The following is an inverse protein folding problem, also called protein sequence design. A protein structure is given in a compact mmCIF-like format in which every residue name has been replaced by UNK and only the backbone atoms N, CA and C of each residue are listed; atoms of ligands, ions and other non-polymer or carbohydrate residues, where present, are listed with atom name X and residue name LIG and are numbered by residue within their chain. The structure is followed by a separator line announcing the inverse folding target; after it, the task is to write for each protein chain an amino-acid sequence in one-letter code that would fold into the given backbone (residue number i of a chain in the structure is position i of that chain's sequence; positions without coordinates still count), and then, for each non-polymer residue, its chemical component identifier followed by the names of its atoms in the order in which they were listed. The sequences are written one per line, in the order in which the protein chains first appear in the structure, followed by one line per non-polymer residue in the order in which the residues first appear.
data_IF_816010000012
#
_entry.id   IF_816010000012
#
_cell.length_a   1.000
_cell.length_b   1.000
_cell.length_c   1.000
_cell.angle_alpha   90.00
_cell.angle_beta   90.00
_cell.angle_gamma   90.00
#
_symmetry.space_group_name_H-M   'P 1'
#
loop_
_entity.id
_entity.type
_entity.pdbx_description
1 polymer ?
#
# COMPACT_ATOMS: atom_id res chain seq x y z
N UNK A 1 -12.01 2.23 0.56
CA UNK A 1 -11.06 0.70 -0.53
C UNK A 1 -10.07 0.85 -0.33
N UNK A 2 -9.60 2.51 -0.95
CA UNK A 2 -7.49 2.55 -1.29
C UNK A 2 -7.10 2.05 0.13
N UNK A 3 -7.57 2.78 1.16
CA UNK A 3 -7.17 2.71 2.30
C UNK A 3 -6.80 1.54 2.99
N UNK A 4 -7.23 0.23 2.75
CA UNK A 4 -7.61 -1.32 2.52
C UNK A 4 -6.29 -1.70 1.75
N UNK A 5 -5.82 -0.73 1.01
CA UNK A 5 -5.17 -1.30 -0.66
C UNK A 5 -5.61 -2.81 -0.84
N UNK A 6 -7.33 -2.59 -2.26
CA UNK A 6 -8.37 -3.52 -2.13
C UNK A 6 -8.81 -3.03 -3.09
N UNK A 7 -9.35 -1.95 -3.15
CA UNK A 7 -10.14 -1.88 -4.41
C UNK A 7 -9.43 -1.78 -5.53
N UNK A 8 -8.53 -1.59 -5.80
CA UNK A 8 -8.00 -1.87 -7.31
C UNK A 8 -7.36 -3.25 -7.44
N UNK A 9 -7.11 -3.97 -6.06
CA UNK A 9 -7.07 -5.33 -6.51
C UNK A 9 -8.07 -6.57 -7.00
N UNK A 10 -9.23 -5.74 -6.54
CA UNK A 10 -10.54 -6.01 -7.41
C UNK A 10 -11.21 -6.45 -8.77
N UNK A 11 -10.62 -5.07 -9.32
CA UNK A 11 -11.13 -4.77 -10.57
C UNK A 11 -9.70 -5.12 -11.38
N UNK A 12 -8.26 -5.60 -11.17
CA UNK A 12 -7.62 -5.90 -11.55
C UNK A 12 -7.95 -7.95 -11.76
N UNK A 13 -8.70 -8.43 -10.48
CA UNK A 13 -9.29 -9.99 -10.53
C UNK A 13 -9.87 -9.99 -11.24
N UNK A 14 -11.00 -9.36 -11.66
CA UNK A 14 -12.07 -9.05 -12.43
C UNK A 14 -11.86 -8.87 -14.18
N UNK A 15 -10.52 -8.66 -14.18
CA UNK A 15 -10.14 -8.86 -15.70
C UNK A 15 -10.55 -7.34 -16.32
N UNK A 16 -10.82 -6.15 -15.93
CA UNK A 16 -11.07 -4.93 -16.22
C UNK A 16 -10.15 -4.05 -16.61
N UNK A 17 -8.83 -4.37 -16.60
CA UNK A 17 -7.93 -3.71 -17.30
C UNK A 17 -7.49 -4.98 -18.40
N UNK A 18 -7.46 -5.99 -19.38
CA UNK A 18 -6.92 -6.61 -19.58
C UNK A 18 -6.62 -6.57 -21.36
N UNK A 19 -7.29 -5.22 -21.60
CA UNK A 19 -7.51 -4.86 -23.05
C UNK A 19 -7.42 -3.30 -23.19
N UNK A 20 -7.06 -2.78 -21.52
CA UNK A 20 -6.06 -1.01 -21.60
C UNK A 20 -5.30 -0.81 -21.86
N UNK A 21 -5.05 0.41 -23.19
CA UNK A 21 -3.80 0.27 -23.70
C UNK A 21 -2.88 1.16 -23.04
N UNK A 22 -3.86 1.99 -22.38
CA UNK A 22 -3.33 3.78 -21.26
C UNK A 22 -4.26 3.41 -20.43
N UNK A 23 -3.63 3.52 -19.36
CA UNK A 23 -3.57 3.65 -17.91
C UNK A 23 -3.07 5.12 -17.31
N UNK A 24 -4.08 5.80 -16.63
CA UNK A 24 -3.84 7.26 -16.39
C UNK A 24 -4.58 8.18 -14.49
N UNK A 25 -4.09 7.66 -13.56
CA UNK A 25 -4.21 8.26 -12.45
C UNK A 25 -3.67 9.22 -12.03
N UNK A 26 -4.37 9.89 -10.90
CA UNK A 26 -3.62 10.56 -10.33
C UNK A 26 -4.05 10.78 -8.76
N UNK A 27 -3.53 11.59 -7.93
CA UNK A 27 -3.24 11.87 -6.37
C UNK A 27 -2.68 13.21 -6.50
N UNK A 28 -3.53 13.87 -5.47
CA UNK A 28 -3.26 15.46 -4.68
C UNK A 28 -2.14 15.23 -4.30
N UNK A 29 -1.18 16.21 -4.33
CA UNK A 29 -0.02 16.42 -3.44
C UNK A 29 0.55 17.91 -2.69
N UNK A 30 1.09 18.08 -1.96
CA UNK A 30 1.45 18.97 -1.67
C UNK A 30 2.42 19.58 -2.03
N UNK A 31 2.39 21.01 -2.73
CA UNK A 31 3.30 21.69 -3.62
C UNK A 31 4.83 22.46 -3.17
N UNK A 32 4.69 22.18 -1.73
CA UNK A 32 5.46 23.05 -1.07
C UNK A 32 7.05 23.05 -1.83
N UNK A 33 7.35 21.71 -2.65
CA UNK A 33 8.78 21.99 -3.07
C UNK A 33 8.64 21.73 -4.46
N UNK A 34 7.70 22.47 -5.28
CA UNK A 34 7.55 22.04 -6.97
C UNK A 34 6.88 23.75 -7.13
N UNK A 35 7.71 23.90 -8.69
CA UNK A 35 7.21 25.00 -9.00
C UNK A 35 6.15 24.63 -10.20
N UNK A 36 5.03 24.78 -10.52
CA UNK A 36 3.89 24.34 -11.33
C UNK A 36 2.50 23.49 -10.61
N UNK A 37 2.15 22.73 -11.46
CA UNK A 37 0.50 22.53 -11.69
C UNK A 37 0.68 20.99 -11.40
N UNK A 38 0.80 20.50 -12.24
CA UNK A 38 1.12 19.16 -12.35
C UNK A 38 2.30 18.15 -12.32
N UNK A 39 2.96 17.03 -11.73
CA UNK A 39 3.86 15.99 -12.15
C UNK A 39 3.69 15.12 -13.14
N UNK A 40 4.05 14.80 -14.71
CA UNK A 40 3.64 13.83 -15.55
C UNK A 40 3.81 12.31 -15.14
N UNK A 41 4.51 12.44 -14.05
CA UNK A 41 4.62 10.80 -13.36
C UNK A 41 4.71 10.70 -12.04
N UNK A 42 4.78 9.80 -11.55
CA UNK A 42 5.34 9.16 -10.22
C UNK A 42 6.47 7.36 -10.01
N UNK A 43 7.03 7.71 -9.40
CA UNK A 43 7.94 6.29 -8.64
C UNK A 43 8.06 6.08 -7.31
N UNK A 44 8.68 4.59 -7.14
CA UNK A 44 9.00 4.52 -5.48
C UNK A 44 7.73 4.67 -4.84
N UNK A 45 7.16 4.29 -4.75
CA UNK A 45 5.69 3.60 -3.71
C UNK A 45 5.84 2.61 -2.88
N UNK A 46 6.22 2.80 -2.06
CA UNK A 46 6.32 1.81 -0.87
C UNK A 46 5.20 0.33 -1.38
N UNK A 47 5.94 -0.65 -1.66
CA UNK A 47 5.42 -2.17 -1.72
C UNK A 47 4.80 -2.35 -0.07
N UNK A 48 3.76 -2.69 0.12
CA UNK A 48 2.89 -2.90 1.55
C UNK A 48 1.78 -4.61 1.29
N UNK A 49 2.11 -5.28 2.70
CA UNK A 49 1.38 -6.51 2.29
C UNK A 49 0.61 -6.36 3.79
N UNK A 50 -0.68 -6.23 4.24
CA UNK A 50 -1.65 -6.12 5.65
C UNK A 50 -2.26 -7.53 5.83
N UNK A 51 -1.86 -8.15 7.13
CA UNK A 51 -1.89 -9.52 7.39
C UNK A 51 -3.02 -9.35 8.73
N UNK A 52 -3.76 -10.57 8.90
CA UNK A 52 -4.81 -10.66 9.81
C UNK A 52 -4.10 -11.51 10.24
N UNK A 53 -4.12 -12.33 11.55
CA UNK A 53 -3.77 -13.06 11.94
C UNK A 53 -4.45 -14.10 13.16
N UNK A 54 -5.12 -15.16 13.55
CA UNK A 54 -5.84 -15.41 14.64
C UNK A 54 -4.92 -16.60 14.83
N UNK A 55 -4.81 -16.75 16.43
CA UNK A 55 -4.76 -17.72 16.78
C UNK A 55 -5.55 -18.51 17.52
N UNK A 56 -6.06 -19.26 17.93
CA UNK A 56 -6.63 -20.88 18.71
C UNK A 56 -5.98 -21.28 19.45
N UNK A 57 -6.14 -21.44 20.84
CA UNK A 57 -5.74 -22.39 21.57
C UNK A 57 -7.16 -23.12 22.29
N UNK A 58 -6.76 -23.35 23.94
CA UNK A 58 -8.10 -23.56 24.39
C UNK A 58 -7.90 -23.05 25.72
N UNK A 59 -9.03 -22.61 26.37
CA UNK A 59 -9.48 -21.96 27.84
C UNK A 59 -9.32 -23.08 29.06
N UNK A 60 -8.54 -22.65 29.85
CA UNK A 60 -8.50 -23.57 31.50
C UNK A 60 -8.47 -22.43 32.32
N UNK A 61 -8.75 -22.98 34.06
CA UNK A 61 -8.72 -22.21 35.00
C UNK A 61 -7.09 -21.91 35.36
N UNK A 62 -6.08 -20.92 35.57
CA UNK A 62 -5.17 -20.47 35.25
C UNK A 62 -4.79 -21.34 36.48
N UNK A 63 -5.46 -21.15 37.51
CA UNK A 63 -4.95 -21.36 39.06
C UNK A 63 -5.42 -23.16 39.20
N UNK A 64 -6.06 -23.88 38.59
CA UNK A 64 -6.63 -25.17 38.90
C UNK A 64 -6.26 -26.19 38.15
N UNK A 65 -6.37 -26.06 37.03
CA UNK A 65 -5.58 -26.70 36.03
C UNK A 65 -5.62 -26.17 34.46
N UNK A 66 -4.24 -25.42 34.84
CA UNK A 66 -3.21 -24.81 33.90
C UNK A 66 -2.80 -25.65 32.36
N UNK A 67 -2.49 -26.66 33.17
CA UNK A 67 -1.77 -27.98 31.81
C UNK A 67 -2.94 -28.08 30.90
N UNK A 68 -4.08 -28.05 31.50
CA UNK A 68 -5.47 -28.44 30.30
C UNK A 68 -4.98 -27.03 28.91
N UNK A 69 -4.77 -25.99 29.31
CA UNK A 69 -4.97 -24.82 28.71
C UNK A 69 -3.49 -24.64 27.24
N UNK A 70 -4.39 -24.08 26.40
CA UNK A 70 -3.04 -23.56 25.49
C UNK A 70 -3.48 -22.33 24.89
N UNK A 71 -2.24 -21.66 25.86
CA UNK A 71 -1.83 -20.17 25.84
C UNK A 71 -2.13 -19.35 24.53
N UNK A 72 -2.69 -18.33 23.94
CA UNK A 72 -2.28 -17.92 22.72
C UNK A 72 -1.68 -16.51 23.19
N UNK A 73 -1.67 -16.26 24.47
CA UNK A 73 -0.86 -15.31 24.46
C UNK A 73 0.45 -15.27 24.66
N UNK A 74 1.25 -16.37 24.28
CA UNK A 74 2.63 -17.63 24.57
C UNK A 74 3.03 -17.06 23.09
N UNK A 75 1.87 -17.45 22.05
CA UNK A 75 1.92 -17.39 20.94
C UNK A 75 2.05 -16.13 20.28
N UNK A 76 1.28 -15.26 20.32
CA UNK A 76 0.92 -13.56 20.69
C UNK A 76 2.67 -13.25 21.08
N UNK A 77 3.10 -12.87 21.85
CA UNK A 77 4.67 -12.69 22.64
C UNK A 77 5.83 -13.28 21.95
N UNK A 78 5.94 -14.37 21.35
CA UNK A 78 6.92 -15.01 20.25
C UNK A 78 6.96 -14.41 19.09
N UNK A 79 5.49 -14.50 18.36
CA UNK A 79 5.19 -13.57 17.19
C UNK A 79 5.78 -12.28 17.23
N UNK A 80 5.49 -11.54 17.71
CA UNK A 80 5.75 -10.26 17.68
C UNK A 80 7.31 -10.08 18.45
N UNK A 81 8.11 -10.87 19.16
CA UNK A 81 9.84 -10.32 19.39
C UNK A 81 9.92 -10.72 17.95
N UNK A 82 9.51 -12.21 17.54
CA UNK A 82 10.40 -12.59 16.43
C UNK A 82 9.83 -11.60 14.87
N UNK A 83 8.86 -10.89 15.10
CA UNK A 83 8.38 -9.94 13.65
C UNK A 83 9.53 -8.79 13.59
N UNK A 84 9.77 -8.39 14.80
CA UNK A 84 10.70 -6.97 14.95
C UNK A 84 11.90 -7.15 15.09
N UNK A 85 12.36 -8.86 15.52
CA UNK A 85 13.88 -9.50 14.63
C UNK A 85 14.18 -9.82 13.15
N UNK A 86 13.17 -9.79 12.51
CA UNK A 86 13.12 -10.14 11.15
C UNK A 86 14.13 -9.01 10.46
N UNK A 87 15.77 -9.58 10.16
CA UNK A 87 16.72 -8.81 9.46
C UNK A 87 16.57 -7.69 8.53
N UNK A 88 16.63 -6.70 8.44
CA UNK A 88 16.37 -5.40 7.84
C UNK A 88 17.35 -5.74 6.20
N UNK A 89 16.90 -5.57 5.17
CA UNK A 89 17.37 -5.54 3.89
C UNK A 89 18.04 -4.78 3.78
N UNK A 90 19.47 -5.28 3.04
CA UNK A 90 20.24 -4.41 2.98
C UNK A 90 20.31 -3.15 1.51
N UNK A 91 19.46 -3.61 0.74
CA UNK A 91 19.00 -2.97 -0.66
C UNK A 91 18.09 -2.03 -0.54
N UNK A 92 17.95 -1.98 0.41
CA UNK A 92 16.33 -0.98 0.83
C UNK A 92 16.01 -0.92 1.95
N UNK A 93 14.59 0.18 2.12
CA UNK A 93 14.01 0.30 3.52
C UNK A 93 13.11 -0.87 3.54
N UNK A 94 12.90 -1.72 4.32
CA UNK A 94 12.29 -2.82 4.99
C UNK A 94 11.48 -2.28 6.57
N UNK A 95 9.98 -2.41 7.05
CA UNK A 95 9.50 -2.27 7.73
C UNK A 95 8.44 -3.19 7.92
N UNK A 96 8.72 -3.74 9.70
CA UNK A 96 7.06 -4.19 10.57
C UNK A 96 6.77 -3.46 11.14
N UNK A 97 5.10 -3.82 11.54
CA UNK A 97 4.34 -3.13 12.17
C UNK A 97 3.73 -4.00 13.08
N UNK A 98 3.20 -4.23 14.06
CA UNK A 98 1.91 -5.00 14.58
C UNK A 98 1.01 -3.87 14.96
N UNK A 99 -0.10 -3.51 14.56
CA UNK A 99 -0.81 -2.41 14.96
C UNK A 99 -1.81 -2.48 15.91
N UNK A 100 -2.63 -3.83 15.83
CA UNK A 100 -3.13 -3.99 17.10
C UNK A 100 -3.33 -5.74 17.41
N UNK A 101 -3.07 -5.37 18.94
CA UNK A 101 -3.67 -7.22 19.11
C UNK A 101 -5.01 -6.78 20.22
N UNK A 102 -5.92 -8.39 20.07
CA UNK A 102 -6.63 -8.36 21.10
C UNK A 102 -6.75 -9.68 21.54
N UNK A 103 -6.45 -10.13 23.01
CA UNK A 103 -6.49 -11.50 23.34
C UNK A 103 -7.23 -11.54 24.48
N UNK A 104 -7.81 -13.01 25.13
CA UNK A 104 -8.26 -13.07 26.20
C UNK A 104 -9.39 -12.58 26.81
N UNK A 105 -9.69 -13.05 28.01
CA UNK A 105 -11.00 -12.54 28.71
C UNK A 105 -10.90 -12.28 30.43
N UNK A 106 -9.83 -12.82 30.80
CA UNK A 106 -10.13 -12.64 32.32
C UNK A 106 -8.67 -12.67 32.43
N UNK A 107 -8.04 -12.34 33.86
CA UNK A 107 -7.30 -12.50 34.70
C UNK A 107 -6.75 -14.41 34.93
N UNK A 108 -7.59 -14.66 35.29
CA UNK A 108 -7.61 -16.16 35.68
C UNK A 108 -8.39 -17.45 34.91
N UNK A 109 -7.80 -16.68 33.59
CA UNK A 109 -8.42 -17.61 32.37
C UNK A 109 -7.14 -17.69 31.35
N UNK A 110 -6.60 -19.52 31.22
CA UNK A 110 -6.14 -19.32 29.86
C UNK A 110 -6.90 -18.71 28.79
N UNK A 111 -6.24 -17.53 28.01
CA UNK A 111 -6.64 -17.26 26.53
C UNK A 111 -6.33 -18.33 25.34
N UNK A 112 -7.46 -18.34 25.15
CA UNK A 112 -7.74 -19.45 24.18
C UNK A 112 -8.07 -18.75 22.72
N UNK A 113 -7.99 -17.18 22.35
CA UNK A 113 -8.32 -16.79 21.37
C UNK A 113 -7.51 -15.18 21.10
N UNK A 114 -7.08 -14.83 20.40
CA UNK A 114 -6.10 -14.09 19.96
C UNK A 114 -6.01 -13.80 18.38
N UNK A 115 -6.25 -12.49 18.09
CA UNK A 115 -6.32 -11.57 17.13
C UNK A 115 -5.01 -10.89 16.27
N UNK A 116 -4.29 -10.58 16.09
CA UNK A 116 -3.07 -9.37 15.13
C UNK A 116 -3.28 -8.96 13.95
N UNK A 117 -3.33 -7.70 14.15
CA UNK A 117 -3.42 -6.54 12.45
C UNK A 117 -1.96 -6.15 12.42
N UNK A 118 -1.32 -7.15 11.29
CA UNK A 118 0.24 -6.74 10.90
C UNK A 118 0.69 -6.02 9.76
N UNK A 119 0.73 -5.40 9.49
CA UNK A 119 1.81 -5.06 7.98
C UNK A 119 3.05 -4.72 8.14
N UNK A 120 3.33 -5.07 6.93
CA UNK A 120 5.24 -5.23 6.54
C UNK A 120 5.03 -4.04 4.56
N UNK A 121 6.39 -3.67 5.06
CA UNK A 121 6.81 -2.94 3.78
C UNK A 121 7.93 -3.42 3.15
N UNK A 122 8.01 -2.62 1.49
CA UNK A 122 9.32 -2.69 1.71
C UNK A 122 9.65 -1.56 0.62
N UNK A 123 11.14 -1.28 0.31
CA UNK A 123 11.28 -0.38 -0.80
C UNK A 123 10.84 -0.66 -2.64
N UNK A 124 10.59 -1.98 -2.17
CA UNK A 124 10.83 -2.83 -3.87
C UNK A 124 9.57 -3.70 -3.38
N UNK A 125 8.39 -4.37 -4.54
CA UNK A 125 8.17 -5.38 -4.17
C UNK A 125 9.18 -6.72 -3.85
N UNK A 126 10.41 -6.83 -4.34
CA UNK A 126 10.87 -8.13 -3.72
C UNK A 126 11.44 -8.07 -2.63
N UNK A 127 11.90 -6.81 -2.18
CA UNK A 127 11.98 -6.66 -0.84
C UNK A 127 10.74 -6.14 0.67
N UNK A 128 9.51 -6.42 -0.03
CA UNK A 128 8.37 -6.22 0.46
C UNK A 128 7.99 -8.04 0.39
N UNK A 129 8.27 -8.77 -0.51
CA UNK A 129 7.83 -10.32 -0.37
C UNK A 129 8.83 -10.99 0.69
N UNK A 130 10.32 -10.50 0.77
CA UNK A 130 11.12 -10.98 1.28
C UNK A 130 10.70 -10.62 2.76
N UNK A 131 9.97 -9.59 3.32
CA UNK A 131 9.17 -9.40 4.39
C UNK A 131 8.20 -10.10 5.01
N UNK A 132 7.26 -9.97 3.87
CA UNK A 132 6.16 -11.08 4.17
C UNK A 132 6.60 -12.61 4.22
N UNK A 133 7.52 -13.00 3.36
CA UNK A 133 7.59 -14.56 3.63
C UNK A 133 8.41 -14.75 5.04
N UNK A 134 9.55 -13.97 5.49
CA UNK A 134 9.41 -13.84 7.23
C UNK A 134 7.99 -13.91 7.68
N UNK A 135 7.48 -12.99 7.73
CA UNK A 135 6.44 -12.75 8.67
C UNK A 135 5.26 -14.06 8.45
N UNK A 136 4.82 -14.53 7.75
CA UNK A 136 4.49 -15.79 6.96
C UNK A 136 5.12 -17.32 8.00
N UNK A 137 6.12 -16.85 7.83
CA UNK A 137 6.72 -18.18 8.70
C UNK A 137 7.00 -18.13 10.38
N UNK A 138 7.38 -16.63 10.67
CA UNK A 138 7.37 -16.94 12.29
C UNK A 138 5.89 -17.04 12.70
N UNK A 139 4.77 -16.48 12.23
CA UNK A 139 3.02 -16.46 12.63
C UNK A 139 2.82 -17.92 12.81
N UNK A 140 3.49 -18.52 11.99
CA UNK A 140 3.31 -20.13 11.78
C UNK A 140 3.72 -20.54 12.92
N UNK A 141 5.24 -20.69 13.02
CA UNK A 141 6.20 -21.43 13.42
C UNK A 141 5.61 -20.97 15.37
N UNK A 142 5.54 -19.71 15.40
CA UNK A 142 4.95 -18.87 16.92
C UNK A 142 4.04 -19.90 17.46
N UNK A 143 2.76 -20.35 16.28
CA UNK A 143 1.80 -20.87 17.12
C UNK A 143 2.06 -22.67 16.87
N UNK A 144 2.92 -23.08 16.52
CA UNK A 144 3.43 -24.24 16.62
C UNK A 144 4.38 -24.79 17.47
N UNK A 145 4.86 -23.70 18.12
CA UNK A 145 5.82 -23.35 19.16
C UNK A 145 4.88 -23.71 20.50
N UNK A 146 3.35 -23.16 20.26
CA UNK A 146 2.60 -23.62 21.65
C UNK A 146 1.57 -24.45 21.45
N UNK A 147 1.46 -25.43 20.35
CA UNK A 147 -0.13 -26.08 19.67
C UNK A 147 -0.95 -25.50 19.55
N UNK A 148 -0.71 -23.85 19.16
CA UNK A 148 -2.07 -23.34 18.54
C UNK A 148 -2.53 -23.68 17.25
N UNK A 149 -3.81 -23.59 17.05
CA UNK A 149 -4.16 -23.26 15.84
C UNK A 149 -3.76 -21.78 14.96
N UNK A 150 -3.63 -21.68 13.66
CA UNK A 150 -3.40 -20.60 13.28
C UNK A 150 -3.93 -20.44 12.06
N UNK A 151 -4.91 -19.20 11.79
CA UNK A 151 -5.14 -18.61 10.85
C UNK A 151 -4.66 -17.32 10.23
N UNK A 152 -4.42 -16.80 8.83
CA UNK A 152 -3.69 -15.71 8.17
C UNK A 152 -4.41 -15.74 7.02
N UNK A 153 -4.71 -14.27 6.61
CA UNK A 153 -5.90 -13.79 6.18
C UNK A 153 -5.20 -12.85 5.40
N UNK A 154 -4.16 -12.30 4.15
CA UNK A 154 -4.02 -11.11 3.63
C UNK A 154 -5.23 -10.36 3.66
N UNK A 155 -5.08 -9.02 3.65
CA UNK A 155 -6.12 -8.30 3.91
C UNK A 155 -5.74 -7.24 2.56
N UNK A 156 -4.66 -6.53 2.36
CA UNK A 156 -4.46 -5.94 0.76
C UNK A 156 -3.21 -6.41 0.79
N UNK A 157 -2.97 -5.86 -0.14
CA UNK A 157 -1.59 -5.41 -1.13
C UNK A 157 -1.37 -4.51 -1.76
N UNK A 158 -0.13 -3.59 -2.16
CA UNK A 158 0.17 -3.12 -2.95
C UNK A 158 1.72 -2.96 -2.99
N UNK A 159 2.20 -2.49 -4.82
CA UNK A 159 3.44 -2.86 -5.40
C UNK A 159 3.94 -1.31 -5.52
N UNK A 160 5.71 -1.80 -5.49
CA UNK A 160 6.37 -0.21 -6.30
C UNK A 160 5.36 0.11 -7.25
N UNK A 161 5.18 1.20 -7.63
CA UNK A 161 4.88 2.39 -9.17
C UNK A 161 6.53 2.58 -9.36
N UNK A 162 6.22 2.72 -10.91
CA UNK A 162 6.73 3.29 -11.78
C UNK A 162 5.83 3.93 -13.14
N UNK A 163 5.89 4.92 -13.50
CA UNK A 163 5.14 5.78 -14.71
C UNK A 163 5.73 5.33 -15.76
N UNK A 164 5.54 5.24 -16.85
CA UNK A 164 6.05 4.58 -18.36
C UNK A 164 6.92 6.14 -18.70
N UNK A 165 7.66 5.99 -18.81
CA UNK A 165 8.63 7.33 -20.07
C UNK A 165 7.83 7.90 -21.14
N UNK A 166 7.93 6.83 -21.68
CA UNK A 166 7.16 7.33 -23.41
C UNK A 166 5.82 8.03 -23.03
N UNK A 167 4.92 7.49 -21.91
CA UNK A 167 3.52 8.13 -21.65
C UNK A 167 3.91 9.57 -20.93
N UNK A 168 4.74 9.06 -20.01
CA UNK A 168 4.88 10.72 -19.15
C UNK A 168 5.39 12.10 -19.98
N UNK A 169 6.35 11.35 -21.11
CA UNK A 169 6.98 12.41 -22.43
C UNK A 169 5.27 12.72 -23.03
N UNK A 170 4.81 11.62 -23.61
CA UNK A 170 3.46 12.11 -24.30
C UNK A 170 2.82 12.99 -23.86
N UNK A 171 2.16 12.80 -22.74
CA UNK A 171 1.28 13.68 -21.73
C UNK A 171 2.39 15.31 -21.44
N UNK A 172 3.28 15.59 -21.26
CA UNK A 172 3.96 16.63 -21.37
C UNK A 172 4.09 17.10 -22.74
N UNK A 173 4.29 16.87 -23.63
CA UNK A 173 4.08 17.24 -25.45
C UNK A 173 2.44 18.22 -25.48
N UNK A 174 1.77 17.43 -24.78
CA UNK A 174 0.08 16.93 -25.50
C UNK A 174 -0.48 18.86 -24.90
N UNK A 175 0.54 18.71 -23.43
CA UNK A 175 0.48 19.89 -22.27
C UNK A 175 0.97 20.92 -23.06
N UNK A 176 2.12 20.77 -23.23
CA UNK A 176 2.79 22.07 -23.59
C UNK A 176 2.70 22.74 -24.84
N UNK A 177 1.99 22.17 -25.92
CA UNK A 177 1.33 22.52 -27.35
C UNK A 177 -0.19 23.02 -26.69
N UNK A 178 -0.64 22.14 -25.73
CA UNK A 178 -2.03 22.18 -26.12
C UNK A 178 -2.71 23.45 -24.95
N UNK A 179 -2.27 23.60 -23.75
CA UNK A 179 -2.28 24.24 -22.29
C UNK A 179 -1.81 25.49 -22.20
N UNK A 180 -2.00 26.07 -22.46
CA UNK A 180 -1.17 27.76 -22.11
C UNK A 180 -1.83 28.35 -20.62
N UNK A 181 -2.50 27.63 -19.72
CA UNK A 181 -2.87 27.92 -18.55
C UNK A 181 -2.47 27.10 -17.47
N UNK A 182 -1.65 25.65 -17.56
CA UNK A 182 -1.39 24.92 -17.04
C UNK A 182 0.28 25.01 -17.44
N UNK A 183 1.01 24.65 -16.29
CA UNK A 183 2.19 24.40 -15.74
C UNK A 183 2.76 23.08 -15.36
N UNK A 184 3.48 21.88 -16.37
CA UNK A 184 3.82 21.28 -16.00
C UNK A 184 5.13 21.69 -14.70
N UNK A 185 5.40 20.77 -13.75
CA UNK A 185 7.02 20.79 -13.01
C UNK A 185 7.96 20.77 -14.04
N UNK A 186 9.27 21.15 -14.21
CA UNK A 186 10.20 20.47 -14.70
C UNK A 186 10.93 19.12 -14.16
N UNK A 187 10.05 18.95 -13.10
CA UNK A 187 10.45 16.90 -13.05
C UNK A 187 9.42 16.14 -13.16
N UNK A 188 9.42 15.08 -14.48
CA UNK A 188 8.94 14.60 -14.77
C UNK A 188 8.18 13.27 -14.27
N UNK A 189 8.91 13.30 -12.83
CA UNK A 189 8.69 12.35 -11.89
C UNK A 189 9.04 12.89 -10.19
N UNK A 190 7.91 12.10 -9.31
CA UNK A 190 8.41 12.30 -8.14
C UNK A 190 8.27 11.09 -7.40
N UNK A 191 8.94 10.77 -6.53
CA UNK A 191 8.88 9.22 -5.42
C UNK A 191 7.77 9.90 -4.68
N UNK A 192 7.20 8.63 -4.65
CA UNK A 192 5.76 8.61 -3.87
C UNK A 192 5.67 8.76 -2.35
N UNK A 193 7.15 7.57 -1.97
CA UNK A 193 7.15 7.69 -0.17
C UNK A 193 5.97 6.76 0.53
N UNK A 194 4.90 6.74 0.06
CA UNK A 194 4.02 6.05 0.52
C UNK A 194 3.37 4.78 -0.64
N UNK A 195 2.60 3.82 0.24
CA UNK A 195 1.76 2.85 -0.71
C UNK A 195 0.70 3.16 -1.57
N UNK A 196 0.19 2.84 -2.61
CA UNK A 196 -1.13 3.46 -3.64
C UNK A 196 -1.40 1.84 -4.21
N UNK A 197 -2.83 1.70 -3.72
CA UNK A 197 -3.08 0.49 -4.12
C UNK A 197 -3.42 0.36 -6.22
N UNK A 198 -3.46 1.68 -6.47
CA UNK A 198 -3.41 2.14 -7.92
C UNK A 198 -2.30 1.28 -8.93
N UNK A 199 -1.10 1.60 -7.80
CA UNK A 199 -0.22 0.87 -8.33
C UNK A 199 0.18 -0.94 -9.15
N UNK A 200 -1.26 -1.35 -8.64
CA UNK A 200 -1.65 -2.87 -8.77
C UNK A 200 -2.18 -2.74 -10.63
N UNK A 201 -3.13 -2.14 -10.72
CA UNK A 201 -4.20 -1.59 -11.63
C UNK A 201 -2.95 -1.35 -12.75
N UNK A 202 -1.27 0.32 -12.55
CA UNK A 202 -0.40 0.08 -13.54
C UNK A 202 0.07 -1.36 -13.90
N UNK A 203 0.45 -2.32 -12.89
CA UNK A 203 1.10 -3.28 -12.99
C UNK A 203 0.69 -3.97 -14.27
N UNK A 204 -0.63 -4.37 -14.19
CA UNK A 204 -1.41 -5.11 -15.12
C UNK A 204 -1.45 -4.63 -16.10
N UNK A 205 -1.91 -3.18 -16.53
CA UNK A 205 -1.92 -2.96 -17.60
C UNK A 205 -0.74 -2.90 -18.54
N UNK A 206 0.80 -3.02 -17.41
CA UNK A 206 2.23 -2.61 -18.16
C UNK A 206 2.46 -4.20 -18.64
N UNK A 207 1.88 -5.19 -17.94
CA UNK A 207 1.87 -6.69 -18.11
C UNK A 207 1.00 -6.70 -19.01
N UNK A 208 0.44 -6.28 -19.93
CA UNK A 208 -0.56 -6.07 -20.82
C UNK A 208 0.11 -6.11 -22.09
N UNK A 209 1.09 -5.20 -22.04
CA UNK A 209 1.95 -4.75 -23.10
C UNK A 209 0.92 -2.74 -23.17
N UNK A 210 0.37 -2.62 -22.58
CA UNK A 210 -0.46 -0.95 -22.36
C UNK A 210 0.69 -0.11 -21.46
N UNK A 211 0.79 0.95 -21.47
CA UNK A 211 1.13 2.19 -20.46
C UNK A 211 0.22 2.78 -19.61
N UNK A 212 1.26 3.18 -18.44
CA UNK A 212 0.66 3.45 -17.20
C UNK A 212 1.54 4.64 -16.65
N UNK A 213 0.55 5.68 -16.16
CA UNK A 213 1.29 7.19 -15.51
C UNK A 213 0.53 7.33 -13.93
N UNK A 214 1.26 8.06 -12.95
CA UNK A 214 0.35 8.60 -12.32
C UNK A 214 0.85 10.24 -11.71
N UNK A 215 -0.28 10.84 -12.22
CA UNK A 215 -0.28 12.11 -12.30
C UNK A 215 -0.06 12.64 -11.13
N UNK A 216 0.79 13.81 -10.04
CA UNK A 216 0.80 14.49 -9.12
C UNK A 216 -0.14 15.79 -9.15
N UNK A 217 -1.22 15.87 -8.71
CA UNK A 217 -1.66 17.02 -9.04
C UNK A 217 -1.38 18.31 -7.79
N UNK A 218 -0.57 19.47 -8.05
CA UNK A 218 -0.24 19.72 -7.10
C UNK A 218 -0.90 20.89 -6.18
N UNK A 219 -1.06 20.91 -4.97
CA UNK A 219 -2.51 21.63 -4.12
C UNK A 219 -1.17 22.09 -2.97
N UNK A 220 -1.79 23.43 -2.68
CA UNK A 220 -1.73 23.75 -1.22
C UNK A 220 -2.72 23.07 -0.40
N UNK A 221 -1.99 22.76 0.61
CA UNK A 221 -2.47 21.35 1.38
C UNK A 221 -2.89 22.70 2.87
N UNK A 222 -3.44 22.41 4.16
CA UNK A 222 -3.93 23.06 5.43
C UNK A 222 -3.49 22.17 6.22
N UNK A 223 -3.30 20.85 6.03
CA UNK A 223 -2.63 19.96 7.17
C UNK A 223 -2.23 18.63 6.69
N UNK A 224 -1.25 18.06 7.15
CA UNK A 224 -0.85 16.96 6.49
C UNK A 224 -2.10 15.59 6.25
N UNK A 225 -1.56 15.26 5.48
CA UNK A 225 -2.93 13.99 5.27
C UNK A 225 -2.76 13.02 6.50
N UNK A 226 -4.76 12.54 5.95
CA UNK A 226 -4.96 11.94 7.37
C UNK A 226 -5.18 13.02 8.66
N UNK A 227 -4.88 14.09 8.85
CA UNK A 227 -5.35 15.02 9.63
C UNK A 227 -6.78 15.84 9.73
N UNK A 228 -6.76 15.63 10.63
CA UNK A 228 -8.75 15.69 11.47
C UNK A 228 -9.15 17.22 10.84
N UNK A 229 -7.38 18.36 10.52
CA UNK A 229 -8.44 19.73 9.68
C UNK A 229 -7.89 19.76 8.14
N UNK A 230 -7.50 18.42 8.14
CA UNK A 230 -7.24 18.08 6.13
C UNK A 230 -8.11 18.99 5.14
N UNK A 231 -7.34 19.66 4.32
CA UNK A 231 -8.35 20.57 3.54
C UNK A 231 -7.10 21.22 2.32
N UNK A 232 -7.33 21.13 1.12
CA UNK A 232 -6.72 21.68 -0.02
C UNK A 232 -7.53 22.73 -0.71
N UNK A 233 -6.60 23.21 -1.37
CA UNK A 233 -6.65 24.51 -2.27
C UNK A 233 -7.72 23.84 -3.58
N UNK A 234 -8.83 24.18 -3.78
CA UNK A 234 -9.60 23.48 -4.91
C UNK A 234 -8.91 23.80 -6.55
N UNK A 235 -8.65 24.58 -6.29
CA UNK A 235 -7.91 25.92 -7.56
C UNK A 235 -6.92 24.12 -8.72
N UNK A 236 -6.73 23.66 -7.55
CA UNK A 236 -5.55 22.13 -8.48
C UNK A 236 -6.59 21.54 -8.99
N UNK A 237 -7.93 21.29 -9.14
CA UNK A 237 -8.56 20.52 -9.49
C UNK A 237 -8.69 20.46 -11.34
N UNK A 238 -8.81 21.78 -11.92
CA UNK A 238 -8.61 22.59 -13.30
C UNK A 238 -7.89 22.42 -13.66
N UNK A 239 -6.51 22.56 -13.32
CA UNK A 239 -5.40 21.90 -14.04
C UNK A 239 -5.52 20.77 -14.16
N UNK A 240 -5.33 19.71 -13.17
CA UNK A 240 -5.43 18.17 -13.42
C UNK A 240 -6.54 17.88 -14.22
N UNK A 241 -7.86 18.71 -14.03
CA UNK A 241 -8.95 17.95 -15.70
C UNK A 241 -8.45 18.15 -16.74
N UNK A 242 -8.04 19.17 -17.11
CA UNK A 242 -7.23 20.13 -18.22
C UNK A 242 -6.54 19.00 -18.68
N UNK A 243 -4.77 18.33 -17.84
CA UNK A 243 -4.20 17.29 -18.06
C UNK A 243 -4.97 15.77 -18.75
N UNK A 244 -6.07 15.56 -17.79
CA UNK A 244 -6.59 14.45 -18.15
C UNK A 244 -7.23 14.80 -19.93
N UNK A 245 -8.12 15.61 -19.91
CA UNK A 245 -8.59 15.67 -20.83
C UNK A 245 -7.83 15.80 -22.07
N UNK A 246 -6.28 16.71 -22.39
CA UNK A 246 -5.81 17.34 -23.45
C UNK A 246 -4.86 15.57 -23.75
N UNK A 247 -4.41 14.71 -22.41
CA UNK A 247 -3.72 13.26 -22.50
C UNK A 247 -4.75 12.34 -23.43
N UNK A 248 -6.18 12.33 -22.98
CA UNK A 248 -7.05 11.14 -22.97
C UNK A 248 -7.77 11.92 -25.08
N UNK A 249 -7.81 12.79 -25.20
CA UNK A 249 -7.89 13.43 -26.63
C UNK A 249 -7.37 13.62 -27.85
N UNK A 250 -5.48 12.82 -27.22
CA UNK A 250 -4.36 13.19 -27.74
C UNK A 250 -4.34 11.31 -28.20
N UNK A 251 -4.36 10.53 -27.16
CA UNK A 251 -3.98 9.01 -27.19
C UNK A 251 -5.27 8.53 -27.82
N UNK A 252 -6.56 9.20 -27.99
CA UNK A 252 -7.88 8.79 -28.81
C UNK A 252 -7.31 8.73 -30.31
N UNK A 253 -6.23 9.89 -30.50
CA UNK A 253 -6.26 9.78 -32.35
C UNK A 253 -5.53 9.02 -32.82
N UNK A 254 -4.55 8.09 -32.00
CA UNK A 254 -3.42 7.67 -32.35
C UNK A 254 -3.50 6.37 -32.85
#
# INVERSE_FOLDING_TARGET
AEEGVRGARAIVEQGHLDDVDYLIGSHITPADNYEGDVIPGAYGALATTKIDVVYHGRAAHAGSAPEKGKNVMLGVAAAISNLYSIPRNGKGASRVNVGTVTAGTGRNVIADYAKMQIEVRGETSQINEYMENYAMRILKTAAEMHDLECEVKLMGAAITIKSDESLIKRVREVCEKNLKTVKLTKEDTMHLGGSEDFSLMMKRVQQKGGEATFLRVLAKLSDIPHGTRFDFDEKCLLPGIKVFCAAVYDLMKA
#
